data_IF_235811910300
#
_entry.id   IF_235811910300
#
_cell.length_a   1.000
_cell.length_b   1.000
_cell.length_c   1.000
_cell.angle_alpha   90.00
_cell.angle_beta   90.00
_cell.angle_gamma   90.00
#
_symmetry.space_group_name_H-M   'P 1'
#
loop_
_entity.id
_entity.type
_entity.pdbx_description
1 polymer ?
#
# COMPACT_ATOMS: atom_id res chain seq x y z
N UNK A 1 1.17 0.46 -8.47
CA UNK A 1 2.01 1.57 -8.72
C UNK A 1 1.91 1.80 -6.97
N UNK A 2 3.27 1.88 -6.49
CA UNK A 2 2.86 2.87 -4.60
C UNK A 2 3.78 3.85 -4.84
N UNK A 3 2.90 5.03 -4.67
CA UNK A 3 3.43 6.66 -4.18
C UNK A 3 3.01 6.86 -2.60
N UNK A 4 4.21 7.70 -2.34
CA UNK A 4 4.23 8.39 -0.64
C UNK A 4 3.65 9.73 -1.11
N UNK A 5 2.59 10.14 -0.63
CA UNK A 5 2.20 11.31 -0.71
C UNK A 5 2.66 12.42 0.19
N UNK A 6 3.52 12.76 0.56
CA UNK A 6 4.58 13.50 1.10
C UNK A 6 6.49 13.34 1.94
N UNK A 7 6.61 13.79 2.53
CA UNK A 7 7.94 13.43 3.07
C UNK A 7 8.12 12.61 4.03
N UNK A 8 8.72 11.43 3.99
CA UNK A 8 8.98 10.44 5.06
C UNK A 8 9.92 10.98 6.29
N UNK A 9 9.51 11.44 7.14
CA UNK A 9 10.15 11.83 7.99
C UNK A 9 9.72 10.41 9.72
N UNK A 10 10.68 10.48 10.42
CA UNK A 10 10.90 9.80 11.12
C UNK A 10 10.23 10.31 12.83
N UNK A 11 8.99 9.73 13.13
CA UNK A 11 7.58 9.80 13.77
C UNK A 11 6.50 10.95 13.03
N UNK A 12 6.63 11.27 11.87
CA UNK A 12 5.87 11.90 11.00
C UNK A 12 4.92 10.59 10.29
N UNK A 13 2.97 11.15 10.78
CA UNK A 13 2.71 10.13 9.78
C UNK A 13 2.64 10.28 8.47
N UNK A 14 2.79 9.67 7.19
CA UNK A 14 2.74 9.86 5.73
C UNK A 14 1.52 8.84 5.22
N UNK A 15 0.69 9.48 4.34
CA UNK A 15 0.17 8.92 3.57
C UNK A 15 0.88 8.60 2.17
N UNK A 16 0.83 6.61 1.86
CA UNK A 16 0.76 6.18 0.85
C UNK A 16 -0.65 5.66 -0.16
N UNK A 17 -0.08 5.93 -1.21
CA UNK A 17 -1.22 5.48 -2.01
C UNK A 17 -0.86 4.01 -3.10
N UNK A 18 -1.59 3.38 -3.33
CA UNK A 18 -1.52 2.06 -4.39
C UNK A 18 -2.77 2.02 -5.16
N UNK A 19 -2.14 1.79 -6.38
CA UNK A 19 -2.71 1.82 -7.26
C UNK A 19 -2.75 0.26 -7.97
N UNK A 20 -3.78 -0.65 -7.75
CA UNK A 20 -4.11 -1.89 -8.16
C UNK A 20 -4.82 -1.61 -9.71
N UNK A 21 -4.61 -2.48 -10.39
CA UNK A 21 -5.28 -2.77 -11.93
C UNK A 21 -5.80 -4.34 -12.08
N UNK A 22 -6.92 -4.38 -12.51
CA UNK A 22 -7.21 -5.83 -12.57
C UNK A 22 -7.25 -5.65 -13.97
N UNK A 23 -6.27 -6.73 -14.80
CA UNK A 23 -5.98 -7.06 -16.18
C UNK A 23 -6.41 -7.89 -16.77
N UNK A 24 -6.97 -8.89 -15.91
CA UNK A 24 -8.22 -10.06 -16.41
C UNK A 24 -9.02 -9.50 -17.21
N UNK A 25 -9.59 -10.68 -18.12
CA UNK A 25 -11.22 -10.78 -18.68
C UNK A 25 -11.89 -10.87 -18.00
N UNK A 26 -12.00 -11.16 -16.45
CA UNK A 26 -12.77 -11.86 -15.45
C UNK A 26 -12.43 -10.87 -14.20
N UNK A 27 -13.52 -11.12 -13.05
CA UNK A 27 -13.78 -10.59 -11.68
C UNK A 27 -12.50 -11.08 -10.75
N UNK A 28 -11.83 -10.44 -9.94
CA UNK A 28 -11.21 -10.64 -9.03
C UNK A 28 -12.20 -10.38 -7.68
N UNK A 29 -11.64 -10.85 -6.59
CA UNK A 29 -12.62 -11.08 -5.77
C UNK A 29 -11.43 -11.53 -4.06
N UNK A 30 -11.87 -11.46 -3.29
CA UNK A 30 -11.33 -11.39 -2.05
C UNK A 30 -9.68 -10.95 -1.95
N UNK A 31 -9.83 -9.77 -2.44
CA UNK A 31 -8.27 -9.49 -2.70
C UNK A 31 -7.99 -8.39 -1.39
N UNK A 32 -6.30 -9.19 -1.26
CA UNK A 32 -6.21 -8.74 -0.44
C UNK A 32 -4.55 -7.72 0.12
N UNK A 33 -4.47 -6.85 0.18
CA UNK A 33 -2.95 -6.06 -0.20
C UNK A 33 -2.16 -6.10 1.19
N UNK A 34 -1.36 -6.96 1.26
CA UNK A 34 -0.36 -7.16 2.25
C UNK A 34 0.86 -5.85 2.31
N UNK A 35 1.25 -5.39 3.45
CA UNK A 35 2.40 -4.14 2.86
C UNK A 35 3.00 -4.88 4.23
N UNK A 36 4.64 -4.26 3.89
CA UNK A 36 5.45 -4.47 5.12
C UNK A 36 6.68 -3.50 5.18
N UNK A 37 7.11 -3.59 6.00
CA UNK A 37 8.65 -2.08 5.74
C UNK A 37 9.19 -2.32 6.98
N UNK A 38 10.35 -2.69 7.25
CA UNK A 38 11.19 -2.32 8.54
C UNK A 38 11.84 -0.99 8.82
N UNK A 39 11.23 -0.71 10.04
CA UNK A 39 11.34 0.87 10.03
C UNK A 39 10.34 2.49 9.54
N UNK A 40 9.04 1.37 8.73
CA UNK A 40 8.48 2.34 8.16
C UNK A 40 6.84 1.34 8.92
N UNK A 41 6.70 0.66 9.05
CA UNK A 41 5.17 -0.17 9.88
C UNK A 41 5.74 -0.79 10.74
N UNK A 42 4.94 -1.22 11.95
CA UNK A 42 5.11 -2.27 13.01
C UNK A 42 4.10 -3.55 12.56
N UNK A 43 5.36 -4.46 12.14
CA UNK A 43 4.79 -5.97 11.16
C UNK A 43 4.15 -5.60 10.02
N UNK A 44 3.16 -6.43 9.61
CA UNK A 44 2.45 -6.74 8.66
C UNK A 44 1.02 -5.49 9.12
N UNK A 45 0.53 -5.34 7.47
CA UNK A 45 -0.89 -4.47 7.89
C UNK A 45 -1.64 -5.70 6.40
N UNK A 46 -2.25 -5.28 6.81
CA UNK A 46 -3.86 -6.39 5.60
C UNK A 46 -4.36 -5.31 5.43
N UNK A 47 -4.88 -4.96 3.97
CA UNK A 47 -5.95 -3.92 3.42
C UNK A 47 -7.13 -5.07 2.62
N UNK A 48 -7.87 -4.76 2.87
CA UNK A 48 -9.13 -5.20 1.95
C UNK A 48 -9.41 -4.20 0.69
N UNK A 49 -9.36 -5.21 -0.41
CA UNK A 49 -9.86 -4.68 -1.76
C UNK A 49 -10.69 -4.92 -2.46
N UNK A 50 -11.56 -3.90 -2.41
CA UNK A 50 -12.50 -4.51 -3.28
C UNK A 50 -12.66 -5.60 -4.58
N UNK A 51 -14.00 -5.87 -4.89
CA UNK A 51 -13.50 -6.72 -6.08
C UNK A 51 -13.49 -5.99 -7.25
N UNK A 52 -12.56 -6.85 -7.93
CA UNK A 52 -12.14 -5.76 -9.24
C UNK A 52 -12.77 -6.12 -10.49
N UNK A 53 -13.93 -5.66 -11.16
CA UNK A 53 -14.11 -6.17 -12.25
C UNK A 53 -13.00 -5.97 -13.72
N UNK A 54 -12.84 -6.78 -14.69
CA UNK A 54 -12.10 -6.64 -15.84
C UNK A 54 -11.84 -5.07 -16.17
N UNK A 55 -10.16 -5.03 -16.42
CA UNK A 55 -9.80 -3.38 -16.44
C UNK A 55 -10.46 -2.73 -15.24
N UNK A 56 -10.50 -3.27 -14.21
CA UNK A 56 -11.25 -1.74 -13.37
C UNK A 56 -10.04 -1.83 -12.68
N UNK A 57 -9.63 -0.81 -11.69
CA UNK A 57 -8.96 -0.02 -10.63
C UNK A 57 -9.62 0.57 -9.53
N UNK A 58 -8.31 -0.24 -8.58
CA UNK A 58 -8.98 0.26 -7.42
C UNK A 58 -7.49 1.14 -6.27
N UNK A 59 -7.57 2.17 -5.91
CA UNK A 59 -6.93 3.12 -5.14
C UNK A 59 -7.09 3.02 -3.89
N UNK A 60 -5.65 2.20 -3.12
CA UNK A 60 -5.68 2.16 -1.61
C UNK A 60 -4.57 3.15 -1.46
N UNK A 61 -5.44 3.58 -0.12
CA UNK A 61 -4.39 4.41 0.79
C UNK A 61 -4.54 4.48 2.17
N UNK A 62 -2.95 4.06 2.45
CA UNK A 62 -3.04 3.94 4.53
C UNK A 62 -1.97 4.66 4.73
N UNK A 63 -1.52 4.69 5.58
CA UNK A 63 -1.10 5.66 6.42
C UNK A 63 0.46 4.91 7.31
N UNK A 64 1.65 5.32 6.68
CA UNK A 64 2.87 4.66 8.05
C UNK A 64 3.64 5.67 8.42
N UNK A 65 4.14 5.55 9.60
CA UNK A 65 5.02 6.14 10.48
C UNK A 65 6.08 5.72 10.73
N UNK A 66 7.07 6.44 9.96
CA UNK A 66 8.79 5.70 9.93
C UNK A 66 9.29 6.03 11.04
N UNK A 67 9.61 4.97 11.71
CA UNK A 67 10.72 4.71 12.98
C UNK A 67 11.97 5.08 13.10
N UNK A 68 12.66 4.73 11.84
CA UNK A 68 13.91 4.76 11.49
C UNK A 68 14.63 5.81 10.17
N UNK A 69 15.51 5.98 10.42
CA UNK A 69 16.17 6.88 9.49
C UNK A 69 16.68 6.05 8.21
N UNK A 70 17.61 6.81 7.37
CA UNK A 70 17.97 5.79 6.62
C UNK A 70 17.52 5.36 5.35
N UNK A 71 17.91 5.44 3.82
CA UNK A 71 17.05 4.97 3.01
C UNK A 71 16.14 3.20 3.56
N UNK A 72 14.62 3.05 3.37
CA UNK A 72 14.41 2.33 3.71
C UNK A 72 13.68 1.63 2.69
N UNK A 73 13.13 0.43 2.48
CA UNK A 73 11.98 -0.24 1.64
C UNK A 73 10.85 -0.58 2.00
N UNK A 74 9.73 -0.52 1.24
CA UNK A 74 8.42 -0.59 1.97
C UNK A 74 7.72 -2.36 0.58
N UNK A 75 7.11 -3.15 0.98
CA UNK A 75 6.93 -4.39 0.63
C UNK A 75 5.18 -4.45 0.03
N UNK A 76 4.73 -4.64 -0.81
CA UNK A 76 3.67 -4.75 -1.10
C UNK A 76 3.15 -6.23 -2.09
#
# INVERSE_FOLDING_TARGET
TIKVLGPAVVGVTVAVEVLVINPLSESVKDCVLMVEGSGLLQGQLSVEVPSLKPQERALIQFNITPSKSGPRQLQV
#
